data_IF_547254514375
#
_entry.id   IF_547254514375
#
_cell.length_a   1.000
_cell.length_b   1.000
_cell.length_c   1.000
_cell.angle_alpha   90.00
_cell.angle_beta   90.00
_cell.angle_gamma   90.00
#
_symmetry.space_group_name_H-M   'P 1'
#
loop_
_entity.id
_entity.type
_entity.pdbx_description
1 polymer ?
#
# COMPACT_ATOMS: atom_id res chain seq x y z
N UNK A 1 2.68 24.75 -5.27
CA UNK A 1 1.29 24.37 -6.11
C UNK A 1 1.56 22.76 -5.57
N UNK A 2 2.65 22.14 -5.38
CA UNK A 2 2.73 21.15 -4.73
C UNK A 2 2.54 20.47 -3.74
N UNK A 3 2.78 21.33 -2.91
CA UNK A 3 2.71 21.14 -1.14
C UNK A 3 1.26 21.13 -0.49
N UNK A 4 -0.04 21.60 -1.17
CA UNK A 4 -1.48 21.70 -0.93
C UNK A 4 -1.98 20.35 -1.51
N UNK A 5 -1.70 19.71 -2.45
CA UNK A 5 -2.24 18.89 -2.97
C UNK A 5 -1.66 17.60 -1.91
N UNK A 6 -0.23 17.68 -1.66
CA UNK A 6 0.11 16.74 -0.55
C UNK A 6 -0.57 16.72 0.37
N UNK A 7 -1.16 17.70 1.36
CA UNK A 7 -1.86 17.97 2.61
C UNK A 7 -2.67 17.56 2.55
N UNK A 8 -3.61 17.84 1.42
CA UNK A 8 -4.93 17.33 1.34
C UNK A 8 -5.28 15.71 1.32
N UNK A 9 -4.17 14.99 0.48
CA UNK A 9 -4.29 13.36 0.50
C UNK A 9 -3.89 12.88 1.37
N UNK A 10 -3.13 13.33 2.81
CA UNK A 10 -2.97 12.65 4.20
C UNK A 10 -4.28 12.76 5.10
N UNK A 11 -4.82 13.69 4.40
CA UNK A 11 -5.85 13.63 5.51
C UNK A 11 -7.05 12.56 5.09
N UNK A 12 -7.14 11.81 4.37
CA UNK A 12 -8.44 11.22 3.74
C UNK A 12 -8.01 10.18 4.75
N UNK A 13 -9.67 10.10 5.38
CA UNK A 13 -10.07 8.50 5.98
C UNK A 13 -9.16 7.30 5.69
N UNK A 14 -8.83 6.78 6.55
CA UNK A 14 -8.00 5.54 6.70
C UNK A 14 -8.83 4.79 5.80
N UNK A 15 -10.06 4.40 6.50
CA UNK A 15 -11.21 3.66 5.69
C UNK A 15 -11.24 3.70 4.17
N UNK A 16 -11.56 4.88 3.44
CA UNK A 16 -11.49 5.18 2.25
C UNK A 16 -10.04 4.80 1.81
N UNK A 17 -8.74 4.96 2.59
CA UNK A 17 -7.67 4.14 1.72
C UNK A 17 -7.91 2.82 1.63
N UNK A 18 -8.53 2.33 2.50
CA UNK A 18 -9.02 0.50 2.65
C UNK A 18 -9.67 0.29 1.60
N UNK A 19 -10.87 0.76 1.31
CA UNK A 19 -11.72 0.83 -0.01
C UNK A 19 -10.84 0.62 -0.47
N UNK A 20 -10.31 1.74 -1.65
CA UNK A 20 -9.44 1.97 -2.74
C UNK A 20 -8.57 0.83 -3.06
N UNK A 21 -7.75 0.49 -1.93
CA UNK A 21 -7.29 -0.65 -1.66
C UNK A 21 -7.73 -2.00 -2.15
N UNK A 22 -8.84 -2.47 -1.65
CA UNK A 22 -9.30 -3.47 -1.42
C UNK A 22 -9.87 -3.61 -3.20
N UNK A 23 -10.45 -2.18 -3.78
CA UNK A 23 -10.39 -2.51 -4.93
C UNK A 23 -9.62 -2.81 -6.14
N UNK A 24 -8.63 -2.11 -5.97
CA UNK A 24 -7.38 -2.32 -6.75
C UNK A 24 -6.67 -3.48 -6.65
N UNK A 25 -6.09 -3.82 -5.22
CA UNK A 25 -5.74 -5.22 -4.67
C UNK A 25 -6.37 -6.54 -4.47
N UNK A 26 -7.41 -6.27 -4.22
CA UNK A 26 -8.74 -7.32 -3.94
C UNK A 26 -8.18 -7.25 -1.88
N UNK A 27 -9.62 -7.82 -1.70
CA UNK A 27 -9.71 -8.00 0.16
C UNK A 27 -8.60 -8.65 0.39
N UNK A 28 -7.77 -9.99 -0.08
CA UNK A 28 -6.72 -10.96 0.41
C UNK A 28 -5.32 -9.98 0.78
N UNK A 29 -5.26 -9.04 -0.29
CA UNK A 29 -3.49 -8.52 -0.26
C UNK A 29 -4.26 -7.51 0.98
N UNK A 30 -5.19 -6.73 0.76
CA UNK A 30 -5.17 -5.55 1.53
C UNK A 30 -5.44 -6.12 3.46
N UNK A 31 -5.86 -7.51 3.43
CA UNK A 31 -6.10 -7.86 4.53
C UNK A 31 -4.72 -8.21 5.07
N UNK A 32 -3.55 -8.67 4.44
CA UNK A 32 -2.24 -9.12 4.12
C UNK A 32 -1.46 -8.08 4.57
N UNK A 33 -1.51 -7.02 3.91
CA UNK A 33 -1.00 -5.74 4.34
C UNK A 33 -1.40 -5.35 5.90
N UNK A 34 -2.83 -5.26 6.20
CA UNK A 34 -2.85 -4.44 7.08
C UNK A 34 -2.74 -5.51 8.21
N UNK A 35 -2.17 -7.11 8.25
CA UNK A 35 -2.04 -7.76 9.32
C UNK A 35 -2.99 -8.35 9.65
N UNK A 36 -4.57 -8.14 9.13
CA UNK A 36 -5.23 -9.22 9.58
C UNK A 36 -5.20 -10.65 8.81
N UNK A 37 -6.07 -11.80 9.71
CA UNK A 37 -6.20 -12.99 9.19
C UNK A 37 -6.94 -13.31 8.53
N UNK A 38 -8.08 -12.41 8.03
CA UNK A 38 -9.43 -12.19 7.34
C UNK A 38 -9.38 -11.23 6.66
N UNK A 39 -10.85 -11.76 5.37
CA UNK A 39 -11.24 -10.74 4.51
C UNK A 39 -12.55 -9.98 5.34
N UNK A 40 -12.80 -10.02 6.14
CA UNK A 40 -14.04 -9.54 6.99
C UNK A 40 -13.82 -8.67 7.58
N UNK A 41 -12.38 -8.56 8.39
CA UNK A 41 -11.85 -7.31 8.79
C UNK A 41 -11.41 -6.26 7.85
N UNK A 42 -11.32 -6.47 6.48
CA UNK A 42 -11.19 -5.69 5.87
C UNK A 42 -12.51 -4.69 5.32
N UNK A 43 -13.50 -5.37 5.14
CA UNK A 43 -14.51 -5.21 5.21
C UNK A 43 -15.65 -4.41 6.29
N UNK A 44 -14.89 -4.94 7.84
CA UNK A 44 -15.29 -3.85 9.06
C UNK A 44 -14.62 -2.47 9.14
N UNK A 45 -13.10 -2.47 8.32
CA UNK A 45 -12.06 -1.27 8.64
C UNK A 45 -13.34 -0.44 7.00
N UNK A 46 -13.20 -0.78 6.09
CA UNK A 46 -13.81 -0.16 4.87
C UNK A 46 -15.25 0.82 5.41
N UNK A 47 -16.50 0.16 6.44
CA UNK A 47 -17.30 -0.03 6.91
C UNK A 47 -17.33 0.94 8.17
N UNK A 48 -16.33 1.59 8.52
CA UNK A 48 -16.02 2.53 9.86
C UNK A 48 -16.49 1.01 10.87
N UNK A 49 -16.85 0.14 11.16
CA UNK A 49 -17.61 -0.39 11.94
C UNK A 49 -16.32 -1.17 13.41
N UNK A 50 -14.94 -1.25 12.59
CA UNK A 50 -13.66 -1.13 12.96
C UNK A 50 -12.81 -0.35 12.94
N UNK A 51 -12.19 0.34 14.49
CA UNK A 51 -11.56 1.24 13.93
C UNK A 51 -9.80 0.78 13.66
N UNK A 52 -8.68 1.63 12.77
CA UNK A 52 -7.63 0.91 12.45
C UNK A 52 -7.03 1.40 13.59
N UNK A 53 -5.50 0.36 13.98
CA UNK A 53 -4.68 1.21 14.62
C UNK A 53 -3.37 1.74 13.70
N UNK A 54 -2.91 2.52 15.02
CA UNK A 54 -1.61 3.69 14.34
C UNK A 54 -0.58 2.57 13.37
N UNK A 55 -0.74 1.21 13.44
CA UNK A 55 0.68 0.54 12.60
C UNK A 55 -0.05 0.39 11.25
N UNK A 56 -1.70 -0.11 12.01
CA UNK A 56 -2.15 -0.55 9.89
C UNK A 56 -2.83 1.09 9.31
N UNK A 57 -2.29 1.98 9.80
CA UNK A 57 -2.82 3.49 9.37
C UNK A 57 -1.60 3.51 8.14
N UNK A 58 -0.42 3.43 9.45
CA UNK A 58 0.85 3.34 8.51
C UNK A 58 1.01 2.69 7.85
N UNK A 59 0.44 1.29 7.59
CA UNK A 59 0.93 0.39 6.48
C UNK A 59 -0.04 0.77 5.32
N UNK A 60 -1.50 0.70 5.18
CA UNK A 60 -1.97 1.65 4.70
C UNK A 60 -2.11 2.59 3.78
N UNK A 61 -1.17 3.91 4.64
CA UNK A 61 -0.82 5.46 4.21
C UNK A 61 0.32 4.74 2.86
N UNK A 62 1.49 4.02 3.57
CA UNK A 62 2.35 3.71 2.29
C UNK A 62 2.25 2.90 0.77
N UNK A 63 0.88 2.14 1.62
CA UNK A 63 0.73 1.13 0.21
C UNK A 63 -0.45 1.83 -0.88
N UNK A 64 -1.25 2.69 0.27
CA UNK A 64 -1.73 3.69 -0.82
C UNK A 64 -1.16 4.68 -1.48
N UNK A 65 0.10 4.86 -0.85
CA UNK A 65 0.65 6.20 -2.09
C UNK A 65 1.16 5.60 -3.14
N UNK A 66 1.82 4.46 -3.08
CA UNK A 66 2.17 3.65 -4.09
C UNK A 66 1.14 3.26 -5.07
N UNK A 67 0.15 2.39 -4.87
CA UNK A 67 -0.96 2.28 -5.42
C UNK A 67 -1.16 3.22 -6.70
N UNK A 68 -0.90 4.84 -5.49
CA UNK A 68 -1.82 5.84 -6.18
C UNK A 68 -0.90 6.25 -7.71
N UNK A 69 -0.02 6.26 -7.00
CA UNK A 69 1.30 6.92 -8.24
C UNK A 69 1.24 6.09 -9.19
N UNK A 70 1.12 4.64 -8.89
CA UNK A 70 0.95 3.82 -10.37
C UNK A 70 -0.38 3.75 -11.06
N UNK A 71 -1.82 4.16 -10.29
CA UNK A 71 -2.68 4.25 -11.18
C UNK A 71 -2.48 5.55 -12.11
N UNK A 72 -2.13 6.92 -11.33
CA UNK A 72 -1.85 8.05 -11.95
C UNK A 72 -0.67 7.77 -13.40
N UNK A 73 -0.03 6.80 -12.94
CA UNK A 73 0.73 6.27 -14.05
C UNK A 73 -0.09 5.13 -15.18
N UNK A 74 -1.16 5.05 -14.83
CA UNK A 74 -2.19 4.32 -15.77
C UNK A 74 -1.90 2.57 -16.03
N UNK A 75 -1.11 2.42 -14.75
CA UNK A 75 -0.71 1.10 -14.52
C UNK A 75 -1.97 0.18 -14.54
N UNK A 76 -1.98 -0.84 -14.56
CA UNK A 76 -3.80 -1.46 -14.70
C UNK A 76 -4.02 -1.88 -13.77
N UNK A 77 -4.99 -2.34 -12.62
CA UNK A 77 -5.26 -3.09 -11.50
C UNK A 77 -4.59 -4.30 -11.48
N UNK A 78 -4.52 -5.15 -12.05
CA UNK A 78 -3.82 -6.36 -12.69
C UNK A 78 -2.55 -6.41 -12.81
N UNK A 79 -1.80 -5.35 -13.67
CA UNK A 79 -0.07 -5.56 -13.25
C UNK A 79 0.51 -4.21 -11.78
N UNK A 80 -1.02 -3.59 -11.00
CA UNK A 80 -0.41 -3.07 -9.58
C UNK A 80 -0.64 -4.84 -8.76
N UNK A 81 -1.46 -5.42 -9.16
CA UNK A 81 -1.46 -6.26 -8.20
C UNK A 81 -0.30 -7.66 -8.29
N UNK A 82 0.54 -8.16 -9.26
CA UNK A 82 0.88 -8.65 -10.09
C UNK A 82 2.56 -8.02 -9.26
N UNK A 83 2.50 -6.85 -9.23
CA UNK A 83 3.62 -5.96 -8.43
C UNK A 83 3.81 -6.27 -7.46
N UNK A 84 2.43 -5.97 -6.70
CA UNK A 84 2.62 -5.73 -5.12
C UNK A 84 2.89 -7.41 -4.47
N UNK A 85 2.68 -8.36 -5.80
CA UNK A 85 2.98 -10.15 -5.17
C UNK A 85 3.99 -10.16 -5.14
N UNK A 86 5.05 -9.84 -6.33
CA UNK A 86 5.99 -9.99 -7.03
C UNK A 86 7.35 -9.88 -6.40
N UNK A 87 8.01 -10.46 -6.22
CA UNK A 87 9.74 -9.94 -5.25
C UNK A 87 10.49 -9.16 -6.40
N UNK A 88 10.14 -8.21 -6.18
CA UNK A 88 10.86 -7.08 -7.36
C UNK A 88 12.06 -5.86 -6.67
N UNK A 89 11.92 -5.53 -5.24
CA UNK A 89 11.95 -4.73 -4.11
C UNK A 89 13.47 -4.93 -3.89
N UNK A 90 14.06 -4.44 -3.89
CA UNK A 90 15.70 -4.78 -3.15
C UNK A 90 15.64 -4.47 -1.72
N UNK A 91 16.26 -5.56 -0.73
CA UNK A 91 16.48 -5.40 0.53
C UNK A 91 17.95 -5.58 1.34
N UNK A 92 17.98 -5.69 2.40
CA UNK A 92 19.42 -5.94 2.93
C UNK A 92 19.50 -7.45 3.00
N UNK A 93 18.04 -7.86 2.90
CA UNK A 93 18.14 -9.69 2.87
C UNK A 93 18.02 -10.15 1.42
N UNK A 94 17.72 -9.39 0.27
CA UNK A 94 17.56 -10.00 -0.80
C UNK A 94 16.00 -9.27 -1.60
N UNK A 95 15.46 -9.64 -2.77
CA UNK A 95 14.46 -9.29 -3.18
C UNK A 95 13.48 -9.54 -2.43
N UNK A 96 12.44 -8.23 -2.21
CA UNK A 96 11.14 -8.97 -0.98
C UNK A 96 9.94 -7.94 -2.00
N UNK A 97 8.69 -8.60 -1.79
CA UNK A 97 7.47 -7.96 -2.36
C UNK A 97 6.79 -6.85 -1.67
N UNK A 98 6.57 -5.37 -2.55
CA UNK A 98 5.55 -4.64 -1.98
C UNK A 98 5.23 -4.67 -0.69
N UNK A 99 4.59 -5.56 -1.20
CA UNK A 99 3.21 -5.89 0.33
C UNK A 99 3.47 -6.41 1.25
N UNK A 100 4.51 -7.13 1.32
CA UNK A 100 5.32 -7.84 2.51
C UNK A 100 6.20 -6.58 2.92
N UNK A 101 7.10 -5.80 2.12
CA UNK A 101 7.47 -4.97 2.64
C UNK A 101 6.64 -3.27 3.15
N UNK A 102 5.38 -3.46 2.82
CA UNK A 102 4.37 -2.52 3.32
C UNK A 102 4.06 -3.16 4.91
N UNK A 103 3.44 -4.54 4.46
CA UNK A 103 3.06 -5.21 6.10
C UNK A 103 4.03 -4.77 7.14
N UNK A 104 5.80 -4.65 6.65
CA UNK A 104 6.44 -4.54 7.85
C UNK A 104 7.16 -3.41 8.02
N UNK A 105 6.22 -2.52 7.70
CA UNK A 105 6.83 -0.34 7.19
C UNK A 105 7.04 -0.19 8.71
N UNK A 106 6.30 -0.65 9.77
CA UNK A 106 6.73 -0.56 11.41
C UNK A 106 8.17 -1.08 11.74
N UNK A 107 8.68 -1.90 11.22
CA UNK A 107 10.24 -2.28 11.26
C UNK A 107 11.27 -1.41 10.52
N UNK A 108 10.64 -0.73 9.58
CA UNK A 108 11.27 -0.19 8.33
C UNK A 108 12.33 1.34 9.25
N UNK A 109 13.38 1.97 9.24
CA UNK A 109 13.88 2.72 9.52
C UNK A 109 13.36 3.97 9.03
N UNK A 110 12.92 3.99 7.58
CA UNK A 110 12.34 5.14 7.02
C UNK A 110 11.17 4.74 6.48
N UNK A 111 9.36 4.81 6.46
CA UNK A 111 8.63 4.58 5.89
C UNK A 111 8.48 5.23 4.11
N UNK A 112 8.74 6.14 3.95
CA UNK A 112 9.46 6.97 3.15
C UNK A 112 10.52 6.34 2.13
N UNK A 113 11.25 5.72 2.13
CA UNK A 113 12.27 4.92 1.68
C UNK A 113 12.16 3.64 1.21
N UNK A 114 10.89 2.84 2.06
CA UNK A 114 9.92 1.93 1.43
C UNK A 114 9.35 2.27 -0.30
N UNK A 115 8.59 3.46 0.63
CA UNK A 115 7.43 3.65 -0.85
C UNK A 115 8.77 3.59 -2.04
N UNK A 116 9.75 4.37 -2.07
CA UNK A 116 10.70 4.94 -3.42
C UNK A 116 11.25 3.69 -3.87
N UNK A 117 11.43 2.74 -2.96
CA UNK A 117 12.10 1.69 -3.40
C UNK A 117 10.64 1.05 -3.91
N UNK A 118 9.67 0.89 -4.09
CA UNK A 118 8.81 0.06 -4.27
C UNK A 118 8.56 0.67 -5.70
N UNK A 119 8.39 2.07 -5.79
CA UNK A 119 8.32 3.00 -6.94
C UNK A 119 9.12 3.07 -7.96
N UNK A 120 10.45 3.25 -7.44
CA UNK A 120 11.36 2.66 -8.59
C UNK A 120 11.64 1.20 -8.76
N UNK A 121 11.30 0.11 -8.20
CA UNK A 121 10.92 -1.51 -8.77
C UNK A 121 10.06 -1.74 -9.47
N UNK A 122 8.84 -0.85 -9.61
CA UNK A 122 7.52 -0.99 -10.32
C UNK A 122 8.31 -0.23 -11.92
N UNK A 123 8.99 0.79 -11.99
CA UNK A 123 9.48 1.87 -12.84
C UNK A 123 10.37 0.64 -13.58
N UNK A 124 10.98 -0.05 -13.10
CA UNK A 124 12.07 -0.97 -13.74
C UNK A 124 11.68 -2.20 -14.52
N UNK A 125 10.08 -2.40 -14.12
CA UNK A 125 9.92 -3.54 -14.48
C UNK A 125 8.25 -3.30 -16.09
N UNK A 126 8.08 -1.98 -15.89
CA UNK A 126 7.54 -1.19 -16.77
C UNK A 126 8.07 -0.56 -18.00
N UNK A 127 8.83 0.08 -17.80
CA UNK A 127 10.03 0.28 -18.55
C UNK A 127 10.43 -1.05 -19.90
#
# INVERSE_FOLDING_TARGET
>A
METERSEQLQDIDPSVKVLYLSEILGGKLTAYIGGAKDTATVTRWKMRQQKLTEGEIKRFNAAFEWVQYLDENKVSADEIKALAIGENMHSGQGLISPSKAFRNIDKAESPQEVIKAAIAAANHILS
#
